data_IF_497178283819
#
_entry.id   IF_497178283819
#
_cell.length_a   1.000
_cell.length_b   1.000
_cell.length_c   1.000
_cell.angle_alpha   90.00
_cell.angle_beta   90.00
_cell.angle_gamma   90.00
#
_symmetry.space_group_name_H-M   'P 1'
#
loop_
_entity.id
_entity.type
_entity.pdbx_description
1 polymer ?
#
# COMPACT_ATOMS: atom_id res chain seq x y z
N UNK A 1 0.49 2.62 5.22
CA UNK A 1 -0.96 3.58 4.59
C UNK A 1 -1.42 4.74 4.98
N UNK A 2 -1.93 5.70 4.17
CA UNK A 2 -2.43 7.16 4.40
C UNK A 2 -3.59 6.38 5.87
N UNK A 3 -4.48 5.49 5.05
CA UNK A 3 -5.59 5.34 6.07
C UNK A 3 -5.19 4.01 7.37
N UNK A 4 -5.92 4.27 8.13
CA UNK A 4 -5.65 3.12 9.37
C UNK A 4 -6.39 1.81 8.83
N UNK A 5 -5.66 0.84 9.63
CA UNK A 5 -5.68 -0.74 9.56
C UNK A 5 -7.57 -1.23 9.72
N UNK A 6 -8.06 -0.66 10.62
CA UNK A 6 -9.42 -0.24 11.05
C UNK A 6 -9.74 0.90 11.52
N UNK A 7 -11.33 1.05 11.35
CA UNK A 7 -12.14 1.86 12.24
C UNK A 7 -12.64 3.20 11.07
N UNK A 8 -13.17 2.54 10.24
CA UNK A 8 -13.41 3.18 9.18
C UNK A 8 -14.72 3.20 8.81
N UNK A 9 -15.48 1.90 9.66
CA UNK A 9 -16.87 1.77 9.05
C UNK A 9 -17.13 0.15 8.97
N UNK A 10 -18.36 0.09 9.04
CA UNK A 10 -19.16 -1.11 8.78
C UNK A 10 -18.64 -1.68 7.18
N UNK A 11 -17.60 -2.54 7.15
CA UNK A 11 -17.23 -3.09 6.13
C UNK A 11 -15.54 -2.81 6.05
N UNK A 12 -14.83 -2.24 7.15
CA UNK A 12 -13.66 -2.14 7.78
C UNK A 12 -12.70 -3.68 7.75
N UNK A 13 -11.70 -4.16 6.96
CA UNK A 13 -11.44 -5.23 7.18
C UNK A 13 -10.09 -5.14 7.31
N UNK A 14 -9.82 -6.18 8.57
CA UNK A 14 -8.00 -5.38 9.39
C UNK A 14 -6.87 -6.37 8.42
N UNK A 15 -5.82 -6.56 8.30
CA UNK A 15 -4.57 -7.09 7.84
C UNK A 15 -4.63 -6.45 6.43
N UNK A 16 -4.58 -5.36 6.09
CA UNK A 16 -4.46 -4.49 4.89
C UNK A 16 -3.42 -5.15 3.88
N UNK A 17 -2.34 -5.43 4.64
CA UNK A 17 -1.06 -5.57 4.52
C UNK A 17 -0.57 -7.19 4.89
N UNK A 18 -0.43 -7.93 3.27
CA UNK A 18 0.20 -9.10 3.77
C UNK A 18 1.65 -9.76 3.15
N UNK A 19 2.37 -10.08 3.57
CA UNK A 19 4.15 -10.20 3.26
C UNK A 19 3.62 -11.75 2.63
N UNK A 20 3.71 -11.84 1.60
CA UNK A 20 3.79 -13.34 1.29
C UNK A 20 5.25 -13.86 0.96
N UNK A 21 6.45 -13.11 0.14
CA UNK A 21 7.97 -13.47 0.23
C UNK A 21 8.24 -12.28 0.47
N UNK A 22 9.73 -12.53 -0.14
CA UNK A 22 10.64 -11.03 0.24
C UNK A 22 10.16 -10.13 -1.20
N UNK A 23 9.85 -10.27 -2.00
CA UNK A 23 9.06 -9.19 -3.25
C UNK A 23 8.15 -9.16 -3.43
N UNK A 24 7.12 -10.30 -2.80
CA UNK A 24 5.73 -10.16 -2.95
C UNK A 24 4.57 -9.89 -2.06
N UNK A 25 3.99 -9.26 -1.83
CA UNK A 25 3.10 -8.79 -0.60
C UNK A 25 1.75 -8.26 -1.25
N UNK A 26 0.86 -8.57 -0.72
CA UNK A 26 -0.62 -8.52 -1.27
C UNK A 26 -1.31 -7.07 -0.25
N UNK A 27 -2.17 -6.19 -0.42
CA UNK A 27 -3.32 -4.93 -0.40
C UNK A 27 -4.08 -5.09 -0.47
N UNK A 28 -4.69 -4.44 0.40
CA UNK A 28 -6.22 -4.43 0.73
C UNK A 28 -6.55 -2.83 -0.45
N UNK A 29 -7.57 -3.35 -1.45
CA UNK A 29 -8.45 -2.58 -2.18
C UNK A 29 -9.83 -1.69 -1.85
N UNK A 30 -10.17 -2.33 -0.63
CA UNK A 30 -10.47 -1.49 0.34
C UNK A 30 -10.03 -0.25 1.00
N UNK A 31 -10.79 0.87 1.10
CA UNK A 31 -10.34 2.15 1.38
C UNK A 31 -11.83 2.97 1.80
N UNK A 32 -11.69 4.09 2.69
CA UNK A 32 -12.52 4.42 3.32
C UNK A 32 -13.53 5.31 2.04
N UNK A 33 -14.99 4.95 2.53
CA UNK A 33 -15.91 5.94 2.00
C UNK A 33 -15.93 7.31 1.88
N UNK A 34 -14.91 7.71 3.16
CA UNK A 34 -15.04 9.62 3.25
C UNK A 34 -13.85 10.17 2.76
N UNK A 35 -12.62 9.55 2.12
CA UNK A 35 -11.19 9.52 1.75
C UNK A 35 -11.55 9.86 0.36
N UNK A 36 -10.27 10.34 -0.13
CA UNK A 36 -9.63 10.38 -1.65
C UNK A 36 -9.24 9.38 -2.20
N UNK A 37 -8.81 8.43 -1.15
CA UNK A 37 -8.64 6.82 -1.50
C UNK A 37 -7.27 6.76 -0.89
N UNK A 38 -7.06 5.30 -1.29
CA UNK A 38 -5.64 4.90 -0.02
C UNK A 38 -4.23 4.91 -0.68
N UNK A 39 -3.31 5.19 -0.15
CA UNK A 39 -2.04 5.20 -0.61
C UNK A 39 -0.75 4.19 0.29
N UNK A 40 -0.58 3.28 -0.26
CA UNK A 40 0.56 2.53 0.36
C UNK A 40 1.97 2.97 -0.34
N UNK A 41 2.95 3.35 1.21
CA UNK A 41 4.15 3.57 0.52
C UNK A 41 5.13 2.59 1.01
N UNK A 42 5.81 2.06 -0.21
CA UNK A 42 6.72 0.82 0.22
C UNK A 42 7.94 1.59 0.08
N UNK A 43 8.56 1.03 1.25
CA UNK A 43 10.72 1.38 1.18
C UNK A 43 10.85 -0.25 1.57
N UNK A 44 11.86 -0.71 0.30
CA UNK A 44 12.64 -1.81 0.20
C UNK A 44 14.37 -1.52 0.89
N UNK A 45 15.01 -2.32 1.66
CA UNK A 45 15.95 -2.35 1.80
C UNK A 45 16.58 -3.56 0.96
N UNK A 46 17.80 -3.45 0.69
CA UNK A 46 18.55 -4.44 -0.44
C UNK A 46 20.04 -4.74 0.16
N UNK A 47 20.50 -5.55 0.20
CA UNK A 47 21.89 -5.87 1.41
C UNK A 47 22.70 -6.68 -0.21
N UNK A 48 23.87 -6.43 -0.08
CA UNK A 48 24.52 -7.32 -1.16
C UNK A 48 25.57 -8.26 -0.28
N UNK A 49 26.26 -9.05 -0.77
CA UNK A 49 26.97 -9.71 -0.39
C UNK A 49 28.43 -9.43 0.35
N UNK A 50 28.71 -8.28 0.32
CA UNK A 50 29.88 -7.32 0.43
C UNK A 50 29.05 -6.56 2.20
N UNK A 51 27.76 -6.59 2.32
CA UNK A 51 27.50 -5.49 2.78
C UNK A 51 27.00 -4.33 2.76
N UNK A 52 27.24 -4.09 1.55
CA UNK A 52 26.24 -2.74 1.02
C UNK A 52 25.13 -2.51 0.97
N UNK A 53 24.00 -2.02 1.90
CA UNK A 53 23.32 -1.43 1.37
C UNK A 53 22.11 -0.30 0.72
N UNK A 54 21.31 -0.41 -0.31
CA UNK A 54 20.42 0.41 -0.85
C UNK A 54 19.16 0.71 -0.72
N UNK A 55 18.48 1.52 -0.55
CA UNK A 55 16.55 2.08 0.19
C UNK A 55 16.27 2.62 -1.24
N UNK A 56 15.24 2.10 -1.18
CA UNK A 56 14.14 2.35 -2.65
C UNK A 56 12.68 2.55 -2.14
N UNK A 57 12.15 3.38 -2.66
CA UNK A 57 10.73 3.90 -2.34
C UNK A 57 9.46 3.32 -3.57
N UNK A 58 8.40 3.35 -3.23
CA UNK A 58 7.20 3.09 -3.89
C UNK A 58 6.21 3.35 -3.74
N UNK A 59 5.19 3.83 -4.77
CA UNK A 59 4.02 4.05 -4.18
C UNK A 59 2.61 3.31 -4.51
N UNK A 60 1.73 3.03 -4.55
CA UNK A 60 0.55 1.73 -4.55
C UNK A 60 -0.79 3.09 -4.29
N UNK A 61 -1.50 3.51 -5.64
CA UNK A 61 -3.02 3.91 -4.81
C UNK A 61 -3.98 3.29 -5.32
N UNK A 62 -4.64 3.08 -4.67
CA UNK A 62 -6.61 2.55 -4.95
C UNK A 62 -7.26 4.32 -4.64
N UNK A 63 -7.80 4.55 -5.49
CA UNK A 63 -8.07 5.58 -5.57
C UNK A 63 -9.95 5.52 -5.76
N UNK A 64 -10.63 6.58 -4.96
CA UNK A 64 -12.25 6.32 -4.65
C UNK A 64 -13.11 6.21 -6.05
N UNK A 65 -12.45 7.33 -6.87
CA UNK A 65 -12.92 7.46 -8.11
C UNK A 65 -11.62 6.98 -9.00
N UNK A 66 -12.65 6.65 -10.19
CA UNK A 66 -11.72 6.05 -11.52
C UNK A 66 -11.27 7.36 -12.00
N UNK A 67 -10.08 8.30 -11.97
CA UNK A 67 -10.02 9.08 -13.15
C UNK A 67 -10.33 9.34 -14.18
N UNK A 68 -10.56 10.62 -14.29
CA UNK A 68 -11.18 10.32 -15.96
C UNK A 68 -10.18 9.97 -16.58
N UNK A 69 -9.62 9.29 -17.82
CA UNK A 69 -8.93 8.50 -18.37
C UNK A 69 -8.00 9.86 -18.74
N UNK A 70 -6.84 10.14 -18.82
CA UNK A 70 -6.00 10.61 -19.32
C UNK A 70 -5.84 10.20 -20.84
N UNK A 71 -6.20 10.85 -22.18
CA UNK A 71 -6.10 10.72 -23.40
C UNK A 71 -4.70 11.06 -23.95
#
# INVERSE_FOLDING_TARGET
SNEPDNGLGDGDTPDDIVIVGDFTFKLRAERSGTGDGRIYTITYQVTDACGNSTIATATVTVPHSRGEGEK
#
